data_IF_286928186596
#
_entry.id   IF_286928186596
#
_cell.length_a   1.000
_cell.length_b   1.000
_cell.length_c   1.000
_cell.angle_alpha   90.00
_cell.angle_beta   90.00
_cell.angle_gamma   90.00
#
_symmetry.space_group_name_H-M   'P 1'
#
loop_
_entity.id
_entity.type
_entity.pdbx_description
1 polymer ?
#
# COMPACT_ATOMS: atom_id res chain seq x y z
N UNK A 1 13.59 -15.04 0.85
CA UNK A 1 13.70 -14.52 1.51
C UNK A 1 13.05 -13.49 1.27
N UNK A 2 12.66 -12.86 -0.19
CA UNK A 2 11.98 -11.89 -0.49
C UNK A 2 10.69 -11.53 -0.24
N UNK A 3 9.60 -12.35 0.41
CA UNK A 3 8.42 -12.17 1.19
C UNK A 3 8.40 -11.37 3.01
N UNK A 4 9.78 -11.80 3.51
CA UNK A 4 10.47 -11.25 4.69
C UNK A 4 10.59 -10.25 4.62
N UNK A 5 11.32 -9.81 3.48
CA UNK A 5 11.50 -8.47 2.90
C UNK A 5 10.84 -7.63 2.89
N UNK A 6 9.79 -7.94 1.67
CA UNK A 6 8.39 -7.22 1.33
C UNK A 6 7.64 -7.27 2.78
N UNK A 7 7.74 -7.86 3.53
CA UNK A 7 6.62 -8.04 4.74
C UNK A 7 7.49 -6.62 5.72
N UNK A 8 8.46 -6.68 5.59
CA UNK A 8 9.58 -5.75 7.07
C UNK A 8 9.37 -4.30 6.24
N UNK A 9 9.67 -4.15 4.85
CA UNK A 9 9.02 -3.00 4.00
C UNK A 9 7.87 -2.26 4.60
N UNK A 10 6.60 -3.21 4.48
CA UNK A 10 5.20 -2.70 4.65
C UNK A 10 5.05 -2.34 6.06
N UNK A 11 5.64 -3.11 6.96
CA UNK A 11 5.49 -3.02 8.47
C UNK A 11 6.24 -1.41 9.15
N UNK A 12 7.72 -1.43 8.14
CA UNK A 12 7.62 -0.07 8.44
C UNK A 12 7.52 0.92 7.94
N UNK A 13 6.78 1.17 6.93
CA UNK A 13 6.02 2.03 6.44
C UNK A 13 4.72 2.54 6.91
N UNK A 14 4.31 1.38 7.12
CA UNK A 14 3.20 1.57 8.73
C UNK A 14 3.28 2.16 10.16
N UNK A 15 4.37 1.70 10.46
CA UNK A 15 4.62 2.31 11.36
C UNK A 15 4.77 3.31 11.16
N UNK A 16 5.79 3.61 10.10
CA UNK A 16 6.51 5.63 9.99
C UNK A 16 4.73 6.39 10.00
N UNK A 17 3.93 5.99 8.92
CA UNK A 17 2.68 6.40 9.27
C UNK A 17 1.63 6.72 10.50
N UNK A 18 1.99 5.72 11.30
CA UNK A 18 1.30 5.32 12.35
C UNK A 18 2.17 6.42 13.62
N UNK A 19 3.63 6.77 13.47
CA UNK A 19 3.85 7.60 14.59
C UNK A 19 4.57 9.21 14.27
N UNK A 20 4.23 9.47 12.25
CA UNK A 20 3.57 10.53 11.67
C UNK A 20 2.51 10.95 12.58
N UNK A 21 1.12 9.97 13.01
CA UNK A 21 -0.16 10.34 13.70
C UNK A 21 0.34 10.89 15.06
N UNK A 22 0.83 9.47 15.55
CA UNK A 22 0.84 9.71 17.13
C UNK A 22 1.67 11.44 17.43
N UNK A 23 2.94 11.51 16.31
CA UNK A 23 3.44 12.46 17.15
C UNK A 23 2.59 13.77 16.26
N UNK A 24 1.57 14.13 15.58
CA UNK A 24 0.41 15.05 15.12
C UNK A 24 -0.57 15.45 16.41
N UNK A 25 -0.72 14.33 17.03
CA UNK A 25 -1.82 14.11 18.10
C UNK A 25 -0.99 14.98 19.63
N UNK A 26 0.48 14.43 19.39
CA UNK A 26 1.15 14.60 20.77
C UNK A 26 1.49 16.33 20.60
N UNK A 27 1.98 16.35 19.30
CA UNK A 27 1.69 18.13 18.78
C UNK A 27 0.68 18.84 19.65
N UNK A 28 -0.76 18.64 18.73
CA UNK A 28 -1.98 19.33 19.63
C UNK A 28 -2.18 19.17 20.97
N UNK A 29 -1.55 18.20 21.66
CA UNK A 29 -1.98 18.33 23.17
C UNK A 29 -0.69 19.39 23.67
N UNK A 30 0.24 19.44 23.01
CA UNK A 30 0.98 20.53 23.69
C UNK A 30 0.71 21.85 23.33
N UNK A 31 0.27 21.90 21.70
CA UNK A 31 -0.56 23.53 21.74
C UNK A 31 -1.56 23.83 22.52
N UNK A 32 -2.35 22.76 23.02
CA UNK A 32 -3.52 22.99 23.79
C UNK A 32 -2.97 23.08 25.15
N UNK A 33 -2.00 23.31 25.41
CA UNK A 33 -1.30 23.03 27.15
C UNK A 33 -1.33 22.19 28.33
N UNK A 34 -2.14 21.13 27.55
CA UNK A 34 -2.10 19.90 28.39
C UNK A 34 -0.87 18.68 28.28
N UNK A 35 -0.18 19.21 27.53
CA UNK A 35 1.16 18.26 27.60
C UNK A 35 2.36 19.11 27.63
N UNK A 36 3.38 18.65 28.05
CA UNK A 36 4.68 19.26 27.86
C UNK A 36 5.46 18.86 27.01
N UNK A 37 6.75 19.75 26.37
CA UNK A 37 6.99 19.33 25.04
C UNK A 37 7.88 17.94 25.10
N UNK A 38 8.51 17.69 26.11
CA UNK A 38 9.45 16.62 27.08
C UNK A 38 8.64 15.47 27.17
N UNK A 39 7.14 15.56 27.66
CA UNK A 39 6.45 14.11 27.98
C UNK A 39 6.04 14.25 26.31
N UNK A 40 5.43 14.90 25.43
CA UNK A 40 5.09 14.63 24.07
C UNK A 40 6.47 13.64 23.53
N UNK A 41 7.89 13.96 23.60
CA UNK A 41 8.66 13.16 23.15
C UNK A 41 8.89 12.48 23.81
N UNK A 42 8.72 11.62 24.74
CA UNK A 42 8.49 10.79 25.68
C UNK A 42 7.41 9.81 25.21
N UNK A 43 6.60 10.21 25.19
CA UNK A 43 5.24 9.58 24.41
C UNK A 43 5.48 8.85 22.77
N UNK A 44 5.93 9.71 22.32
CA UNK A 44 6.26 9.49 21.05
C UNK A 44 7.39 8.56 20.89
N UNK A 45 8.73 9.06 21.60
CA UNK A 45 9.71 7.59 21.71
C UNK A 45 8.90 5.96 22.17
N UNK A 46 8.19 5.85 23.60
CA UNK A 46 7.62 5.08 23.91
C UNK A 46 6.91 4.24 23.19
N UNK A 47 6.08 4.81 21.94
CA UNK A 47 4.56 4.41 21.22
C UNK A 47 5.60 3.79 20.15
N UNK A 48 6.86 4.53 19.94
CA UNK A 48 7.57 3.93 18.47
C UNK A 48 8.50 2.51 19.17
N UNK A 49 9.22 3.11 20.02
CA UNK A 49 9.64 1.65 20.52
C UNK A 49 8.51 0.37 20.67
N UNK A 50 7.53 0.47 21.38
CA UNK A 50 6.90 -0.43 21.51
C UNK A 50 6.23 -1.00 20.42
N UNK A 51 6.17 -0.12 19.27
CA UNK A 51 5.59 -0.81 17.81
C UNK A 51 6.87 -1.91 17.18
N UNK A 52 8.24 -0.43 17.20
CA UNK A 52 9.03 -1.73 16.18
C UNK A 52 9.34 -3.11 17.38
N UNK A 53 9.22 -3.12 18.59
CA UNK A 53 9.54 -4.51 19.64
C UNK A 53 8.36 -5.68 19.25
N UNK A 54 6.86 -5.25 18.71
CA UNK A 54 5.67 -5.68 18.30
C UNK A 54 6.10 -6.06 16.96
N UNK A 55 6.35 -5.86 16.03
CA UNK A 55 7.12 -5.65 14.81
C UNK A 55 8.09 -6.73 14.45
N UNK A 56 9.09 -7.17 15.30
CA UNK A 56 10.01 -7.83 15.38
C UNK A 56 9.78 -9.30 15.84
N UNK A 57 8.75 -9.31 17.10
CA UNK A 57 7.78 -10.37 17.45
C UNK A 57 6.92 -11.10 16.40
N UNK A 58 5.83 -10.21 16.07
CA UNK A 58 5.27 -10.69 15.05
C UNK A 58 6.38 -11.20 13.84
N UNK A 59 7.57 -10.71 13.40
CA UNK A 59 8.76 -11.08 12.18
C UNK A 59 9.17 -12.07 12.46
N UNK A 60 9.31 -12.73 13.50
CA UNK A 60 9.59 -13.84 14.19
C UNK A 60 9.02 -15.06 13.84
N UNK A 61 7.38 -14.68 14.78
CA UNK A 61 6.14 -15.87 14.42
C UNK A 61 6.28 -16.07 12.73
N UNK A 62 6.09 -15.02 12.25
CA UNK A 62 5.78 -15.14 10.89
C UNK A 62 6.74 -16.29 10.01
N UNK A 63 7.99 -15.80 10.18
CA UNK A 63 9.12 -16.61 10.40
C UNK A 63 9.07 -18.39 10.50
N UNK A 64 8.26 -18.62 11.56
CA UNK A 64 8.47 -19.64 12.17
C UNK A 64 7.15 -20.45 11.61
N UNK A 65 6.10 -19.80 11.36
CA UNK A 65 4.87 -20.32 10.46
C UNK A 65 5.24 -20.62 9.39
N UNK A 66 5.81 -19.51 8.63
CA UNK A 66 6.13 -19.77 6.94
C UNK A 66 7.39 -21.07 7.06
N UNK A 67 8.13 -21.51 8.03
CA UNK A 67 8.84 -22.29 7.78
C UNK A 67 8.01 -23.71 8.52
N UNK A 68 7.21 -23.97 9.46
CA UNK A 68 6.57 -24.57 9.40
C UNK A 68 5.28 -25.37 8.35
N UNK A 69 4.86 -24.36 7.96
CA UNK A 69 3.92 -24.80 6.53
C UNK A 69 4.94 -25.35 5.94
N UNK A 70 6.23 -24.74 5.23
CA UNK A 70 7.16 -25.34 3.80
C UNK A 70 7.29 -26.61 4.80
N UNK A 71 7.85 -26.84 6.01
CA UNK A 71 8.29 -28.54 6.45
C UNK A 71 7.31 -28.92 6.33
N UNK A 72 6.00 -29.22 6.91
CA UNK A 72 4.63 -29.81 6.54
C UNK A 72 4.50 -30.17 4.97
N UNK A 73 4.27 -29.19 4.03
CA UNK A 73 4.25 -29.53 2.71
C UNK A 73 5.37 -30.61 2.20
N UNK A 74 6.58 -30.10 2.56
CA UNK A 74 7.61 -31.39 2.41
C UNK A 74 7.15 -32.55 2.70
N UNK A 75 6.96 -32.55 3.49
CA UNK A 75 5.94 -34.20 4.29
C UNK A 75 4.81 -35.21 3.62
N UNK A 76 3.71 -34.01 3.25
CA UNK A 76 2.69 -34.19 2.49
C UNK A 76 2.85 -34.70 0.81
N UNK A 77 3.85 -34.42 0.45
CA UNK A 77 4.13 -34.11 -0.80
C UNK A 77 3.69 -33.32 -1.51
N UNK A 78 3.36 -32.11 -1.05
CA UNK A 78 2.75 -30.55 -1.89
C UNK A 78 4.16 -29.95 -2.22
N UNK A 79 4.00 -29.66 -3.39
CA UNK A 79 5.13 -29.58 -4.41
C UNK A 79 5.42 -28.12 -3.46
N UNK A 80 6.53 -27.81 -2.88
CA UNK A 80 7.06 -26.17 -2.95
C UNK A 80 5.92 -25.68 -3.35
N UNK A 81 4.69 -24.70 -2.74
CA UNK A 81 4.13 -23.51 -3.49
C UNK A 81 4.80 -23.62 -4.66
N UNK A 82 4.89 -23.28 -5.98
CA UNK A 82 5.78 -23.00 -7.05
C UNK A 82 5.70 -21.64 -6.86
N UNK A 83 6.96 -21.49 -6.68
CA UNK A 83 7.00 -19.58 -6.95
C UNK A 83 6.76 -19.34 -8.32
N UNK A 84 6.93 -20.14 -8.70
CA UNK A 84 7.03 -19.56 -10.70
C UNK A 84 5.32 -19.63 -10.80
N UNK A 85 4.26 -20.61 -10.14
CA UNK A 85 3.56 -20.15 -10.66
C UNK A 85 2.77 -19.13 -9.85
N UNK A 86 3.19 -18.53 -8.81
CA UNK A 86 2.73 -17.05 -8.13
C UNK A 86 3.54 -16.18 -9.21
N UNK A 87 4.67 -15.63 -9.30
CA UNK A 87 4.91 -14.72 -10.54
C UNK A 87 4.76 -15.10 -11.75
N UNK A 88 4.72 -16.16 -12.45
CA UNK A 88 3.63 -16.16 -13.18
C UNK A 88 1.62 -15.42 -13.53
N UNK A 89 1.89 -15.94 -11.90
CA UNK A 89 0.57 -15.45 -11.88
C UNK A 89 0.17 -13.79 -11.42
N UNK A 90 1.44 -13.26 -10.85
CA UNK A 90 1.80 -11.73 -10.78
C UNK A 90 1.89 -11.55 -12.19
N UNK A 91 2.26 -11.87 -13.00
CA UNK A 91 2.73 -11.29 -14.38
C UNK A 91 1.32 -11.45 -15.05
N UNK A 92 0.46 -11.89 -14.71
CA UNK A 92 -0.69 -12.23 -15.52
C UNK A 92 -1.67 -11.02 -14.99
N UNK A 93 -1.67 -10.88 -13.85
CA UNK A 93 -1.82 -9.79 -13.00
C UNK A 93 -1.58 -8.39 -13.22
N UNK A 94 -0.01 -8.25 -13.81
CA UNK A 94 0.32 -7.13 -13.83
C UNK A 94 -0.37 -6.66 -15.83
N UNK A 95 -0.11 -7.67 -16.43
CA UNK A 95 -0.49 -7.28 -17.51
C UNK A 95 -2.02 -7.18 -17.82
N UNK A 96 -3.29 -7.70 -16.71
CA UNK A 96 -4.16 -7.74 -16.94
C UNK A 96 -4.85 -6.13 -16.40
N UNK A 97 -3.88 -5.93 -15.42
CA UNK A 97 -4.26 -3.94 -15.10
C UNK A 97 -3.31 -3.28 -16.24
N UNK A 98 -2.03 -3.50 -16.90
CA UNK A 98 -1.88 -2.48 -18.23
C UNK A 98 -2.99 -2.87 -18.85
N UNK A 99 -3.45 -3.56 -19.11
CA UNK A 99 -4.93 -3.53 -20.47
C UNK A 99 -5.80 -2.95 -19.69
N UNK A 100 -6.26 -2.84 -18.72
CA UNK A 100 -7.13 -1.97 -18.03
C UNK A 100 -7.09 -0.98 -18.16
N UNK A 101 -5.88 -0.27 -17.75
CA UNK A 101 -5.54 0.73 -17.99
C UNK A 101 -5.31 1.50 -19.19
N UNK A 102 -4.78 0.87 -20.25
CA UNK A 102 -4.73 0.77 -22.03
C UNK A 102 -6.65 1.46 -22.30
N UNK A 103 -7.73 0.24 -22.37
CA UNK A 103 -9.28 0.57 -22.17
C UNK A 103 -9.81 1.64 -21.65
N UNK A 104 -9.15 1.94 -20.27
CA UNK A 104 -9.94 3.21 -19.34
C UNK A 104 -9.12 4.59 -19.95
N UNK A 105 -7.72 4.57 -20.31
CA UNK A 105 -7.20 5.65 -21.37
C UNK A 105 -7.83 6.07 -22.84
N UNK A 106 -8.08 4.86 -23.47
CA UNK A 106 -8.90 4.79 -24.97
C UNK A 106 -10.63 5.82 -24.76
N UNK A 107 -10.71 5.02 -23.08
CA UNK A 107 -12.41 5.49 -22.84
C UNK A 107 -12.34 6.85 -22.71
N UNK A 108 -11.30 7.38 -22.05
CA UNK A 108 -10.78 8.62 -21.61
C UNK A 108 -10.92 9.39 -22.61
N UNK A 109 -10.21 9.44 -23.73
CA UNK A 109 -10.01 9.87 -25.22
C UNK A 109 -11.02 10.28 -26.13
N UNK A 110 -11.97 8.57 -26.18
CA UNK A 110 -12.74 9.05 -26.48
C UNK A 110 -14.18 9.82 -25.67
N UNK A 111 -14.14 10.02 -24.72
CA UNK A 111 -14.77 10.62 -23.98
C UNK A 111 -14.40 12.29 -23.89
N UNK A 112 -13.33 12.43 -24.15
CA UNK A 112 -12.86 14.18 -24.31
C UNK A 112 -12.88 14.45 -25.78
N UNK A 113 -12.89 13.37 -27.09
CA UNK A 113 -13.04 13.57 -28.57
C UNK A 113 -14.55 14.22 -28.80
N UNK A 114 -15.50 13.46 -28.32
CA UNK A 114 -16.83 13.39 -27.76
C UNK A 114 -16.94 15.05 -26.94
N UNK A 115 -16.56 15.05 -25.82
CA UNK A 115 -16.78 16.68 -25.56
C UNK A 115 -16.03 17.92 -26.67
N UNK A 116 -14.79 17.38 -27.21
CA UNK A 116 -14.29 18.36 -28.36
C UNK A 116 -14.82 18.66 -29.32
N UNK A 117 -15.65 17.19 -30.25
CA UNK A 117 -16.96 17.51 -31.04
C UNK A 117 -18.14 18.18 -30.73
N UNK A 118 -18.85 17.64 -29.54
CA UNK A 118 -20.06 18.85 -28.78
C UNK A 118 -19.64 20.05 -29.13
N UNK A 119 -18.46 20.58 -28.18
CA UNK A 119 -18.04 21.84 -28.16
C UNK A 119 -18.21 22.89 -30.04
N UNK A 120 -17.64 22.07 -30.64
CA UNK A 120 -17.63 22.31 -32.12
C UNK A 120 -18.90 22.76 -32.65
N UNK A 121 -19.62 21.85 -32.25
CA UNK A 121 -21.29 22.04 -32.85
C UNK A 121 -22.30 23.11 -31.96
N UNK A 122 -21.97 23.31 -30.98
CA UNK A 122 -22.52 24.75 -30.69
C UNK A 122 -21.62 25.76 -31.07
N UNK A 123 -20.94 25.96 -31.64
CA UNK A 123 -20.10 27.25 -32.07
C UNK A 123 -21.08 27.70 -33.50
N UNK A 124 -20.60 26.33 -34.51
CA UNK A 124 -21.28 26.29 -35.69
C UNK A 124 -22.70 26.65 -36.06
N UNK A 125 -23.72 26.54 -34.49
CA UNK A 125 -25.16 26.90 -35.00
C UNK A 125 -24.99 28.21 -34.29
N UNK A 126 -24.13 29.20 -33.65
CA UNK A 126 -24.48 30.56 -33.69
C UNK A 126 -24.05 31.87 -34.44
N UNK A 127 -23.14 31.23 -35.75
CA UNK A 127 -22.75 31.88 -36.64
C UNK A 127 -23.74 31.85 -37.76
N UNK A 128 -24.87 31.24 -37.75
CA UNK A 128 -25.77 31.78 -38.72
C UNK A 128 -27.18 31.96 -37.78
N UNK A 129 -27.25 33.35 -37.47
CA UNK A 129 -28.61 34.24 -36.89
C UNK A 129 -28.16 35.51 -36.67
#
# INVERSE_FOLDING_TARGET
>A
MDILKKASLLTAEFISLSADKVQEVADEFVKKGTLHDSEAKKFVSEVRNNLESREKEFMDRWEQLVNNVQSLGSSLGFPKVEKDNLDDRIEELERHVDELKARRENLSQEIQREKAAGNGSAAASSIKK
#
